data_IF_194713124365
#
_entry.id   IF_194713124365
#
_cell.length_a   1.000
_cell.length_b   1.000
_cell.length_c   1.000
_cell.angle_alpha   90.00
_cell.angle_beta   90.00
_cell.angle_gamma   90.00
#
_symmetry.space_group_name_H-M   'P 1'
#
loop_
_entity.id
_entity.type
_entity.pdbx_description
1 polymer ?
#
# COMPACT_ATOMS: atom_id res chain seq x y z
N UNK A 1 59.32 18.15 55.66
CA UNK A 1 58.45 18.46 54.09
C UNK A 1 58.15 17.85 53.32
N UNK A 2 58.61 16.46 53.29
CA UNK A 2 58.26 15.55 52.36
C UNK A 2 56.99 14.24 52.64
N UNK A 3 56.22 14.72 53.32
CA UNK A 3 55.06 13.56 54.01
C UNK A 3 53.73 14.20 53.20
N UNK A 4 53.32 15.46 52.89
CA UNK A 4 52.01 15.69 52.63
C UNK A 4 52.03 16.11 51.03
N UNK A 5 53.18 15.34 50.39
CA UNK A 5 52.60 14.91 48.97
C UNK A 5 52.23 13.68 48.22
N UNK A 6 52.01 12.76 48.54
CA UNK A 6 51.75 11.38 48.07
C UNK A 6 50.28 11.27 48.64
N UNK A 7 49.21 12.04 49.17
CA UNK A 7 47.98 11.96 49.37
C UNK A 7 46.75 12.10 48.64
N UNK A 8 47.54 13.02 47.26
CA UNK A 8 46.61 14.07 46.50
C UNK A 8 46.29 13.05 45.07
N UNK A 9 46.95 11.78 44.75
CA UNK A 9 46.97 10.73 43.70
C UNK A 9 45.94 9.57 44.11
N UNK A 10 45.03 9.56 43.55
CA UNK A 10 44.04 8.54 43.68
C UNK A 10 42.76 8.44 44.00
N UNK A 11 42.23 9.62 43.61
CA UNK A 11 40.73 9.55 43.87
C UNK A 11 40.27 9.83 42.20
N UNK A 12 40.19 8.25 41.23
CA UNK A 12 40.01 8.42 39.87
C UNK A 12 38.11 7.97 40.63
N UNK A 13 37.55 9.27 39.27
CA UNK A 13 36.23 8.83 39.89
C UNK A 13 35.89 7.95 39.03
N UNK A 14 35.09 6.47 39.96
CA UNK A 14 34.70 5.31 39.47
C UNK A 14 33.75 5.69 37.91
N UNK A 15 33.71 4.86 37.20
CA UNK A 15 33.19 4.65 36.06
C UNK A 15 31.36 4.89 36.46
N UNK A 16 30.78 5.85 36.42
CA UNK A 16 29.10 5.90 36.19
C UNK A 16 28.63 4.43 35.54
N UNK A 17 28.17 3.77 36.13
CA UNK A 17 27.54 3.13 35.43
C UNK A 17 26.12 3.12 35.12
N UNK A 18 26.07 3.10 34.11
CA UNK A 18 25.07 4.18 33.30
C UNK A 18 23.83 3.49 33.91
N UNK A 19 23.55 3.43 34.73
CA UNK A 19 21.77 3.17 35.01
C UNK A 19 20.93 2.71 33.72
N UNK A 20 20.93 1.43 33.42
CA UNK A 20 20.21 1.41 32.25
C UNK A 20 18.65 1.87 32.93
N UNK A 21 18.45 2.75 32.71
CA UNK A 21 17.31 3.02 33.00
C UNK A 21 15.85 2.09 32.57
N UNK A 22 15.08 1.56 33.04
CA UNK A 22 14.14 0.11 32.86
C UNK A 22 13.14 1.40 32.97
N UNK A 23 12.61 2.57 31.42
CA UNK A 23 11.70 3.07 31.23
C UNK A 23 10.44 1.91 31.32
N UNK A 24 9.63 1.87 31.93
CA UNK A 24 8.30 0.67 31.78
C UNK A 24 8.15 1.07 29.84
N UNK A 25 8.27 -0.13 29.72
CA UNK A 25 7.88 -0.50 28.18
C UNK A 25 6.19 0.07 28.16
N UNK A 26 5.91 1.52 27.99
CA UNK A 26 4.91 1.20 27.62
C UNK A 26 4.19 0.31 26.37
N UNK A 27 3.53 -0.71 27.23
CA UNK A 27 3.10 -1.48 25.99
C UNK A 27 1.97 -0.70 25.19
N UNK A 28 2.68 -0.30 23.81
CA UNK A 28 1.86 0.04 22.78
C UNK A 28 0.47 -0.67 22.28
N UNK A 29 -0.20 -0.29 22.63
CA UNK A 29 -1.40 -1.00 22.75
C UNK A 29 -1.83 -1.20 21.14
N UNK A 30 -0.76 -1.26 20.56
CA UNK A 30 -0.24 -1.55 19.40
C UNK A 30 -0.37 -3.05 18.17
N UNK A 31 -0.73 -3.79 19.59
CA UNK A 31 -0.73 -5.01 19.21
C UNK A 31 -2.11 -4.99 18.08
N UNK A 32 -2.14 -5.42 16.84
CA UNK A 32 -3.14 -5.57 16.16
C UNK A 32 -3.77 -6.79 16.27
N UNK A 33 -4.33 -6.57 17.09
CA UNK A 33 -5.48 -7.57 17.44
C UNK A 33 -7.13 -7.29 17.46
N UNK A 34 -7.70 -8.46 16.36
CA UNK A 34 -9.03 -7.87 16.07
C UNK A 34 -9.85 -7.95 16.58
N UNK A 35 -10.62 -6.35 16.60
CA UNK A 35 -11.50 -6.38 17.97
C UNK A 35 -13.02 -6.49 17.01
N UNK A 36 -13.89 -7.48 17.71
CA UNK A 36 -15.30 -7.88 17.22
C UNK A 36 -15.99 -6.78 17.18
N UNK A 37 -16.54 -6.32 15.74
CA UNK A 37 -17.87 -5.36 16.00
C UNK A 37 -19.05 -5.55 14.95
N UNK A 38 -19.58 -4.89 15.11
CA UNK A 38 -21.61 -5.30 14.26
C UNK A 38 -21.07 -5.38 13.21
N UNK A 39 -20.26 -5.02 12.77
CA UNK A 39 -19.87 -5.63 11.20
C UNK A 39 -18.84 -6.44 10.81
N UNK A 40 -17.73 -6.20 11.42
CA UNK A 40 -16.86 -7.34 11.27
C UNK A 40 -16.51 -7.96 12.84
N UNK A 41 -16.89 -9.26 12.43
CA UNK A 41 -17.07 -10.41 13.90
C UNK A 41 -16.92 -11.60 13.05
N UNK A 42 -16.43 -13.04 13.16
CA UNK A 42 -17.09 -14.23 13.07
C UNK A 42 -18.30 -14.72 12.52
N UNK A 43 -19.08 -14.13 13.38
CA UNK A 43 -20.60 -14.72 13.33
C UNK A 43 -21.19 -14.07 12.38
N UNK A 44 -20.38 -13.45 11.31
CA UNK A 44 -20.93 -12.85 10.18
C UNK A 44 -20.78 -14.27 9.02
N UNK A 45 -21.44 -14.81 8.64
CA UNK A 45 -21.08 -15.83 7.47
C UNK A 45 -20.29 -15.20 6.26
N UNK A 46 -19.92 -15.65 5.52
CA UNK A 46 -19.41 -15.11 4.04
C UNK A 46 -18.98 -16.77 3.42
N UNK A 47 -19.50 -16.73 2.19
CA UNK A 47 -19.58 -17.67 1.16
C UNK A 47 -19.20 -17.34 -0.13
N UNK A 48 -18.43 -17.96 -0.61
CA UNK A 48 -18.66 -17.48 -2.07
C UNK A 48 -19.88 -17.71 -3.59
N UNK A 49 -20.55 -16.89 -3.96
CA UNK A 49 -21.29 -17.20 -5.01
C UNK A 49 -20.65 -18.35 -5.61
N UNK A 50 -21.73 -18.87 -6.41
CA UNK A 50 -21.49 -20.06 -6.88
C UNK A 50 -20.72 -19.82 -8.35
N UNK A 51 -20.84 -18.59 -8.71
CA UNK A 51 -19.87 -18.28 -9.64
C UNK A 51 -17.94 -18.43 -9.08
N UNK A 52 -17.99 -16.84 -8.18
CA UNK A 52 -16.95 -16.84 -7.58
C UNK A 52 -16.46 -18.29 -6.87
N UNK A 53 -17.48 -19.40 -6.70
CA UNK A 53 -16.26 -20.68 -6.25
C UNK A 53 -15.93 -21.29 -7.21
N UNK A 54 -16.50 -21.36 -8.83
CA UNK A 54 -15.88 -21.93 -9.84
C UNK A 54 -14.77 -21.34 -9.97
N UNK A 55 -14.79 -19.87 -10.13
CA UNK A 55 -13.33 -19.31 -10.55
C UNK A 55 -12.32 -19.65 -9.43
N UNK A 56 -12.77 -19.63 -8.18
CA UNK A 56 -11.67 -20.28 -6.60
C UNK A 56 -11.05 -21.92 -7.01
N UNK A 57 -12.02 -22.56 -7.68
CA UNK A 57 -11.51 -23.67 -7.54
C UNK A 57 -10.29 -23.87 -9.16
N UNK A 58 -10.70 -23.01 -9.88
CA UNK A 58 -9.89 -22.52 -10.99
C UNK A 58 -8.68 -21.97 -10.77
N UNK A 59 -8.74 -20.97 -9.92
CA UNK A 59 -7.27 -20.57 -9.23
C UNK A 59 -6.62 -21.36 -8.72
N UNK A 60 -7.13 -22.22 -7.59
CA UNK A 60 -6.50 -23.41 -6.69
C UNK A 60 -5.45 -24.20 -7.69
N UNK A 61 -6.76 -25.02 -8.85
CA UNK A 61 -6.08 -25.66 -10.02
C UNK A 61 -4.84 -25.42 -10.70
N UNK A 62 -4.41 -23.92 -10.49
CA UNK A 62 -3.08 -23.49 -11.32
C UNK A 62 -2.10 -24.29 -10.18
N UNK A 63 -2.01 -24.37 -9.29
CA UNK A 63 -0.54 -24.77 -8.42
C UNK A 63 -1.28 -26.21 -8.19
N UNK A 64 0.35 -26.49 -7.29
CA UNK A 64 0.08 -28.06 -7.28
C UNK A 64 -0.49 -28.62 -5.79
N UNK A 65 -1.11 -29.62 -6.09
CA UNK A 65 -1.96 -30.20 -5.02
C UNK A 65 -1.50 -29.97 -3.38
N UNK A 66 -0.34 -30.19 -3.58
CA UNK A 66 0.39 -30.01 -2.04
C UNK A 66 0.45 -28.80 -1.94
N UNK A 67 0.99 -27.90 -2.75
CA UNK A 67 0.35 -25.91 -2.53
C UNK A 67 -0.05 -25.59 -3.02
N UNK A 68 -1.43 -25.79 -2.61
CA UNK A 68 -2.97 -24.88 -2.85
C UNK A 68 -2.92 -23.73 -2.00
N UNK A 69 -2.13 -24.16 -0.82
CA UNK A 69 -1.82 -22.67 0.11
C UNK A 69 -1.27 -21.49 -0.52
N UNK A 70 -0.79 -21.69 -1.99
CA UNK A 70 -0.54 -20.76 -2.58
C UNK A 70 -1.06 -19.79 -3.55
N UNK A 71 -2.55 -20.40 -3.29
CA UNK A 71 -3.39 -19.42 -3.90
C UNK A 71 -4.06 -18.52 -2.67
N UNK A 72 -3.69 -18.26 -1.43
CA UNK A 72 -4.54 -17.41 -0.59
C UNK A 72 -4.09 -15.85 -0.79
N UNK A 73 -3.39 -15.40 -1.70
CA UNK A 73 -3.89 -13.97 -2.14
C UNK A 73 -4.81 -13.62 -3.59
N UNK A 74 -4.76 -14.51 -4.39
CA UNK A 74 -5.92 -14.40 -5.54
C UNK A 74 -7.20 -14.63 -4.78
N UNK A 75 -7.13 -15.62 -4.18
CA UNK A 75 -8.70 -16.31 -3.23
C UNK A 75 -8.69 -15.11 -2.37
N UNK A 76 -8.66 -14.22 -1.96
CA UNK A 76 -8.19 -12.68 -0.79
C UNK A 76 -8.63 -11.89 -1.62
N UNK A 77 -8.07 -11.88 -2.80
CA UNK A 77 -8.96 -10.23 -4.06
C UNK A 77 -10.13 -10.77 -4.41
N UNK A 78 -9.91 -11.92 -4.48
CA UNK A 78 -11.38 -12.68 -5.29
C UNK A 78 -12.61 -12.08 -4.22
N UNK A 79 -12.71 -12.64 -2.94
CA UNK A 79 -13.57 -12.73 -2.02
C UNK A 79 -14.03 -11.13 -1.63
N UNK A 80 -12.69 -10.17 -1.41
CA UNK A 80 -12.22 -8.77 -1.42
C UNK A 80 -13.41 -8.25 -2.38
N UNK A 81 -13.15 -8.74 -3.41
CA UNK A 81 -14.06 -8.21 -4.40
C UNK A 81 -15.63 -8.29 -4.01
N UNK A 82 -15.87 -9.57 -3.96
CA UNK A 82 -17.52 -9.77 -3.48
C UNK A 82 -17.77 -9.30 -2.06
N UNK A 83 -16.55 -8.76 -1.03
CA UNK A 83 -17.47 -8.34 -0.30
C UNK A 83 -16.84 -6.93 -0.03
N UNK A 84 -17.81 -5.78 -1.27
CA UNK A 84 -17.59 -4.65 -1.03
C UNK A 84 -16.15 -3.63 -1.09
N UNK A 85 -15.48 -4.57 -1.66
CA UNK A 85 -14.12 -3.82 -1.61
C UNK A 85 -13.37 -4.31 -0.39
N UNK A 86 -13.73 -4.64 0.31
CA UNK A 86 -12.37 -5.60 1.68
C UNK A 86 -12.74 -6.85 2.58
N UNK A 87 -11.97 -7.12 3.29
CA UNK A 87 -12.07 -8.49 3.81
C UNK A 87 -11.84 -7.94 5.33
N UNK A 88 -13.37 -8.98 5.72
CA UNK A 88 -13.81 -8.96 6.91
C UNK A 88 -13.34 -10.49 7.70
N UNK A 89 -13.07 -10.31 9.05
CA UNK A 89 -12.52 -11.95 9.54
C UNK A 89 -13.36 -12.78 9.28
N UNK A 90 -14.54 -12.98 8.78
CA UNK A 90 -15.51 -14.18 8.24
C UNK A 90 -14.91 -14.84 6.64
N UNK A 91 -14.67 -13.62 6.11
CA UNK A 91 -13.87 -13.44 4.83
C UNK A 91 -12.36 -14.15 4.58
N UNK A 92 -11.37 -13.93 5.73
CA UNK A 92 -10.16 -14.68 5.91
C UNK A 92 -10.59 -15.89 6.62
N UNK A 93 -11.08 -16.27 7.22
CA UNK A 93 -11.48 -17.80 8.01
C UNK A 93 -12.13 -18.71 6.88
N UNK A 94 -12.93 -18.35 5.80
CA UNK A 94 -13.40 -19.07 5.00
C UNK A 94 -12.70 -18.74 3.82
N UNK A 95 -11.19 -18.50 4.04
CA UNK A 95 -10.39 -18.63 2.89
C UNK A 95 -9.22 -19.54 3.25
N UNK A 96 -8.73 -19.41 4.81
CA UNK A 96 -8.69 -20.20 5.41
C UNK A 96 -9.04 -22.06 5.56
N UNK A 97 -10.09 -21.98 5.52
CA UNK A 97 -11.21 -22.96 5.68
C UNK A 97 -10.91 -23.94 4.23
N UNK A 98 -10.82 -23.03 3.41
CA UNK A 98 -11.18 -23.90 1.39
C UNK A 98 -9.81 -24.10 1.67
N UNK A 99 -8.62 -23.60 1.94
CA UNK A 99 -7.17 -24.24 1.50
C UNK A 99 -6.68 -25.11 2.49
N UNK A 100 -7.12 -25.06 3.56
CA UNK A 100 -7.25 -25.90 4.67
C UNK A 100 -5.93 -25.48 5.17
N UNK A 101 -5.80 -24.18 5.69
CA UNK A 101 -4.83 -23.79 6.31
C UNK A 101 -5.10 -23.16 8.01
N UNK A 102 -4.06 -22.95 8.37
CA UNK A 102 -4.60 -22.34 9.70
C UNK A 102 -4.96 -20.34 9.96
N UNK A 103 -6.13 -20.23 9.88
CA UNK A 103 -6.41 -18.75 9.98
C UNK A 103 -5.38 -17.50 10.44
N UNK A 104 -4.78 -17.52 11.09
CA UNK A 104 -3.62 -17.21 11.64
C UNK A 104 -2.59 -16.93 10.44
N UNK A 105 -2.50 -18.08 9.37
CA UNK A 105 -1.48 -17.76 7.86
C UNK A 105 -2.15 -16.86 7.22
N UNK A 106 -3.55 -16.92 6.98
CA UNK A 106 -4.19 -16.36 6.28
C UNK A 106 -4.36 -14.58 6.88
N UNK A 107 -4.32 -14.34 7.88
CA UNK A 107 -4.61 -13.21 8.94
C UNK A 107 -3.28 -12.35 8.56
N UNK A 108 -1.94 -13.14 8.74
CA UNK A 108 -0.73 -12.73 8.25
C UNK A 108 -0.44 -12.07 7.09
N UNK A 109 -1.18 -12.76 5.73
CA UNK A 109 -1.09 -12.47 4.72
C UNK A 109 -1.84 -11.09 4.26
N UNK A 110 -3.17 -11.19 4.99
CA UNK A 110 -3.98 -9.93 4.81
C UNK A 110 -3.58 -9.02 5.69
N UNK A 111 -2.99 -8.15 6.73
CA UNK A 111 -2.28 -7.95 7.62
C UNK A 111 -1.12 -6.88 6.70
N UNK A 112 -0.21 -8.01 5.91
CA UNK A 112 0.76 -7.97 5.14
C UNK A 112 1.26 -7.06 4.06
N UNK A 113 -0.10 -7.22 3.20
CA UNK A 113 -0.31 -6.77 1.95
C UNK A 113 -1.08 -5.82 2.17
N UNK A 114 -1.09 -4.19 1.96
CA UNK A 114 -1.88 -3.21 1.77
C UNK A 114 -2.40 -2.89 0.97
N UNK A 115 -2.77 -4.20 -0.27
CA UNK A 115 -3.87 -4.26 -1.00
C UNK A 115 -4.89 -4.99 -0.28
N UNK A 116 -4.49 -5.79 0.80
CA UNK A 116 -6.30 -5.87 1.56
C UNK A 116 -6.99 -4.54 2.56
N UNK A 117 -8.01 -4.32 2.55
CA UNK A 117 -8.63 -3.22 2.97
C UNK A 117 -9.36 -4.25 4.06
N UNK A 118 -9.15 -4.37 5.15
CA UNK A 118 -9.19 -4.76 6.86
C UNK A 118 -10.63 -3.81 7.29
N UNK A 119 -10.62 -3.06 6.98
CA UNK A 119 -12.04 -2.10 7.31
C UNK A 119 -13.04 -1.93 5.88
N UNK A 120 -14.04 -1.50 6.10
CA UNK A 120 -15.54 -1.02 5.18
C UNK A 120 -14.64 -0.01 4.25
N UNK A 121 -14.71 0.05 3.18
CA UNK A 121 -14.52 1.00 2.31
C UNK A 121 -16.00 1.67 1.33
N UNK A 122 -15.93 2.78 0.87
CA UNK A 122 -16.57 3.41 -0.32
C UNK A 122 -17.00 2.51 -1.35
N UNK A 123 -17.26 3.29 -2.51
CA UNK A 123 -17.99 2.37 -3.45
C UNK A 123 -16.78 2.50 -4.51
N UNK A 124 -16.03 3.88 -4.23
CA UNK A 124 -14.71 4.31 -5.01
C UNK A 124 -13.55 4.41 -4.16
N UNK A 125 -12.97 3.74 -4.33
CA UNK A 125 -11.56 3.79 -3.45
C UNK A 125 -10.42 4.87 -4.03
N UNK A 126 -10.06 5.85 -3.72
CA UNK A 126 -9.32 6.74 -4.09
C UNK A 126 -7.38 6.66 -3.70
N UNK A 127 -6.88 6.10 -4.11
CA UNK A 127 -5.54 6.03 -3.64
C UNK A 127 -4.90 7.18 -4.04
N UNK A 128 -4.06 7.94 -3.26
CA UNK A 128 -3.38 8.59 -3.62
C UNK A 128 -1.37 8.50 -3.50
N UNK A 129 -0.72 8.83 -4.78
CA UNK A 129 0.80 7.97 -4.58
C UNK A 129 1.37 9.43 -3.97
N UNK A 130 2.32 9.13 -3.10
CA UNK A 130 2.98 10.54 -2.43
C UNK A 130 4.38 10.69 -2.46
N UNK A 131 4.97 9.20 -3.04
CA UNK A 131 6.42 8.85 -3.14
C UNK A 131 7.20 10.03 -3.38
N UNK A 132 8.23 9.86 -3.42
CA UNK A 132 9.52 11.26 -4.35
C UNK A 132 8.95 11.53 -5.26
N UNK A 133 8.49 10.72 -7.10
CA UNK A 133 8.74 11.19 -8.04
C UNK A 133 6.97 11.95 -8.36
N UNK A 134 6.45 11.22 -7.21
CA UNK A 134 5.24 12.15 -7.07
C UNK A 134 4.92 13.11 -6.54
N UNK A 135 5.65 13.29 -5.26
CA UNK A 135 5.45 14.36 -4.69
C UNK A 135 6.61 15.63 -5.19
N UNK A 136 7.87 15.35 -6.23
CA UNK A 136 8.48 16.40 -6.76
C UNK A 136 7.44 17.11 -7.98
N UNK A 137 6.26 16.12 -8.34
CA UNK A 137 5.50 16.74 -8.96
C UNK A 137 4.10 17.11 -8.91
N UNK A 138 4.55 17.66 -7.44
CA UNK A 138 3.32 18.06 -7.13
C UNK A 138 1.71 17.47 -6.25
N UNK A 139 2.36 16.02 -6.02
CA UNK A 139 1.35 15.19 -5.64
C UNK A 139 0.81 15.38 -3.90
N UNK A 140 1.40 16.44 -3.28
CA UNK A 140 0.63 16.94 -1.94
C UNK A 140 -0.71 17.83 -2.36
N UNK A 141 -0.40 18.71 -3.72
CA UNK A 141 -1.78 19.40 -4.40
C UNK A 141 -2.67 18.98 -4.68
N UNK A 142 -2.14 17.46 -5.30
CA UNK A 142 -3.47 16.40 -5.64
C UNK A 142 -4.25 15.96 -4.77
N UNK A 143 -3.79 15.32 -3.28
CA UNK A 143 -4.15 15.03 -2.46
C UNK A 143 -4.60 16.04 -1.97
N UNK A 144 -4.40 16.95 -1.37
CA UNK A 144 -4.99 18.06 -1.26
C UNK A 144 -6.76 18.80 -2.15
N UNK A 145 -6.31 18.45 -3.19
CA UNK A 145 -7.61 18.81 -3.98
C UNK A 145 -8.10 17.73 -3.82
N UNK A 146 -8.45 16.46 -3.68
CA UNK A 146 -9.32 15.07 -3.74
C UNK A 146 -9.78 15.77 -2.28
N UNK A 147 -9.06 15.36 -1.30
CA UNK A 147 -9.55 15.97 -0.15
C UNK A 147 -10.82 17.00 0.05
N UNK A 148 -10.55 18.34 -0.53
CA UNK A 148 -11.15 19.28 -0.11
C UNK A 148 -12.44 19.30 -1.44
N UNK A 149 -12.52 18.36 -2.12
CA UNK A 149 -13.19 18.05 -3.61
C UNK A 149 -14.25 17.17 -2.93
N UNK A 150 -14.10 16.60 -2.18
CA UNK A 150 -14.53 15.48 -1.33
C UNK A 150 -15.58 16.08 -0.67
N UNK A 151 -15.57 17.27 0.32
CA UNK A 151 -16.24 17.62 1.09
C UNK A 151 -15.27 17.64 2.52
N UNK A 152 -13.69 18.11 1.87
CA UNK A 152 -13.04 18.45 2.94
C UNK A 152 -12.66 16.78 4.15
N UNK A 153 -12.23 15.72 3.47
CA UNK A 153 -12.28 14.51 4.13
C UNK A 153 -10.78 14.56 4.29
N UNK A 154 -10.33 13.75 5.56
CA UNK A 154 -8.77 13.28 5.30
C UNK A 154 -8.72 12.52 4.61
N UNK A 155 -7.36 11.98 4.89
CA UNK A 155 -7.15 10.57 4.01
C UNK A 155 -6.70 9.55 5.43
N UNK A 156 -7.74 8.27 4.76
CA UNK A 156 -7.75 7.58 5.67
C UNK A 156 -9.46 7.37 5.92
N UNK A 157 -10.17 8.46 5.73
CA UNK A 157 -11.56 8.55 6.06
C UNK A 157 -12.39 8.32 4.47
N UNK A 158 -14.09 7.99 5.03
CA UNK A 158 -14.36 7.53 3.90
C UNK A 158 -15.78 8.54 3.98
N UNK A 159 -16.26 9.14 2.56
CA UNK A 159 -17.29 10.10 2.58
C UNK A 159 -18.56 9.95 3.35
N UNK A 160 -19.39 10.69 3.74
CA UNK A 160 -20.67 10.42 4.76
C UNK A 160 -22.11 9.80 4.02
N UNK A 161 -21.71 9.85 2.55
CA UNK A 161 -22.37 9.19 1.70
C UNK A 161 -22.01 7.89 1.39
N UNK A 162 -21.23 8.15 1.57
CA UNK A 162 -20.01 6.12 1.86
C UNK A 162 -19.55 6.24 -0.08
N UNK A 163 -19.65 7.07 -0.95
CA UNK A 163 -19.07 6.88 -2.01
C UNK A 163 -17.74 6.82 -2.44
N UNK A 164 -16.95 7.53 -1.52
CA UNK A 164 -15.76 7.25 -1.44
C UNK A 164 -14.96 7.30 -0.35
N UNK A 165 -13.97 6.56 -0.46
CA UNK A 165 -12.74 6.52 0.15
C UNK A 165 -11.42 7.03 -0.20
N UNK A 166 -10.38 7.51 0.74
CA UNK A 166 -9.21 7.98 0.25
C UNK A 166 -8.01 7.81 0.93
N UNK A 167 -7.63 7.34 0.33
CA UNK A 167 -5.97 6.78 0.96
C UNK A 167 -4.34 7.35 0.47
N UNK A 168 -3.89 7.99 1.41
CA UNK A 168 -2.34 8.03 0.58
C UNK A 168 -1.67 6.65 0.74
N UNK A 169 -1.10 6.63 -0.12
CA UNK A 169 -0.18 4.98 -0.97
C UNK A 169 1.26 5.57 -1.51
N UNK A 170 1.84 4.59 -0.98
CA UNK A 170 3.38 4.25 -1.46
C UNK A 170 3.23 4.38 -3.18
N UNK A 171 4.40 4.37 -3.79
CA UNK A 171 4.64 4.57 -5.24
C UNK A 171 3.56 2.59 -5.89
N UNK A 172 3.11 3.46 -6.61
CA UNK A 172 2.32 2.33 -7.65
C UNK A 172 2.76 2.11 -8.74
N UNK A 173 3.93 2.57 -8.95
CA UNK A 173 4.96 2.45 -10.15
C UNK A 173 4.45 2.85 -11.54
N UNK A 174 3.60 4.05 -11.70
CA UNK A 174 3.19 4.92 -12.69
C UNK A 174 4.18 6.34 -12.44
N UNK A 175 5.76 6.20 -11.70
CA UNK A 175 6.34 7.41 -11.85
C UNK A 175 6.36 8.13 -12.84
N UNK A 176 6.57 7.90 -13.86
CA UNK A 176 7.23 8.36 -15.19
C UNK A 176 5.97 9.32 -15.62
N UNK A 177 4.80 9.00 -15.23
CA UNK A 177 3.38 9.98 -15.56
C UNK A 177 3.22 10.60 -14.04
N UNK A 178 4.02 11.17 -13.83
CA UNK A 178 3.43 11.67 -12.25
C UNK A 178 2.94 13.06 -12.25
N UNK A 179 2.02 13.46 -11.54
CA UNK A 179 1.59 12.44 -10.39
C UNK A 179 0.09 11.89 -10.57
N UNK A 180 0.12 11.10 -10.11
CA UNK A 180 -1.08 9.69 -10.03
C UNK A 180 -2.09 9.19 -9.17
N UNK A 181 -3.08 9.28 -9.55
CA UNK A 181 -3.73 8.11 -8.29
C UNK A 181 -4.39 6.93 -8.75
N UNK A 182 -4.94 6.22 -8.10
CA UNK A 182 -5.72 4.85 -8.27
C UNK A 182 -7.07 5.00 -8.03
N UNK A 183 -8.45 5.17 -8.70
CA UNK A 183 -9.42 4.86 -8.26
C UNK A 183 -9.51 3.47 -8.39
N UNK A 184 -10.19 2.43 -7.44
CA UNK A 184 -10.22 1.08 -7.68
C UNK A 184 -9.21 0.03 -8.12
N UNK A 185 -9.29 0.05 -9.23
CA UNK A 185 -8.16 -0.55 -10.22
C UNK A 185 -7.48 0.12 -11.48
N UNK A 186 -8.14 1.42 -11.58
CA UNK A 186 -7.77 1.97 -12.75
C UNK A 186 -6.93 3.35 -12.42
N UNK A 187 -5.52 3.80 -13.03
CA UNK A 187 -4.68 4.41 -12.97
C UNK A 187 -4.73 5.63 -13.73
N UNK A 188 -4.96 7.08 -12.86
CA UNK A 188 -4.68 7.85 -13.42
C UNK A 188 -4.02 9.18 -13.57
N UNK A 189 -3.35 9.21 -14.94
CA UNK A 189 -1.66 9.97 -14.32
C UNK A 189 -1.66 11.16 -14.62
N UNK A 190 -0.28 11.95 -14.71
CA UNK A 190 -0.41 13.19 -15.33
C UNK A 190 -1.72 14.16 -15.38
N UNK A 191 -1.67 14.24 -14.01
CA UNK A 191 -2.86 14.56 -13.07
C UNK A 191 -2.11 16.13 -12.93
N UNK A 192 -3.38 17.07 -12.66
CA UNK A 192 -3.61 18.67 -12.61
C UNK A 192 -5.05 18.78 -11.50
N UNK A 193 -4.73 19.85 -10.32
CA UNK A 193 -5.80 19.92 -9.93
C UNK A 193 -7.26 19.97 -10.78
N UNK A 194 -7.20 20.69 -11.91
CA UNK A 194 -8.33 20.53 -13.01
C UNK A 194 -8.64 19.46 -13.35
N UNK A 195 -8.01 18.31 -13.69
CA UNK A 195 -8.00 16.77 -14.40
C UNK A 195 -8.33 16.27 -13.20
N UNK A 196 -7.88 16.11 -12.24
CA UNK A 196 -8.44 15.49 -10.80
C UNK A 196 -9.85 15.75 -10.60
N UNK A 197 -10.22 17.17 -10.29
CA UNK A 197 -11.92 17.57 -10.02
C UNK A 197 -12.65 16.73 -11.43
N UNK A 198 -11.80 16.95 -12.63
CA UNK A 198 -12.73 16.12 -13.40
C UNK A 198 -13.24 14.38 -13.06
N UNK A 199 -12.17 13.76 -13.32
CA UNK A 199 -11.82 12.74 -12.88
C UNK A 199 -13.12 12.05 -11.65
N UNK A 200 -12.78 12.96 -10.56
CA UNK A 200 -13.79 12.34 -9.52
C UNK A 200 -15.13 12.92 -9.35
N UNK A 201 -15.70 14.01 -10.22
CA UNK A 201 -16.90 14.44 -10.66
C UNK A 201 -17.84 13.70 -11.69
N UNK A 202 -16.91 12.75 -12.95
CA UNK A 202 -17.20 11.62 -13.46
C UNK A 202 -17.61 10.26 -12.53
N UNK A 203 -17.10 9.71 -11.72
CA UNK A 203 -17.07 9.28 -10.63
C UNK A 203 -18.30 9.34 -9.94
N UNK A 204 -18.49 10.43 -9.61
CA UNK A 204 -19.58 11.18 -8.80
C UNK A 204 -21.24 11.09 -9.53
N UNK A 205 -21.07 10.84 -10.78
CA UNK A 205 -22.03 10.65 -11.74
C UNK A 205 -22.27 9.37 -11.79
N UNK A 206 -20.83 8.23 -11.76
CA UNK A 206 -21.22 7.00 -11.83
C UNK A 206 -20.62 6.34 -13.33
N UNK A 207 -19.85 7.09 -13.65
CA UNK A 207 -19.18 7.49 -14.93
C UNK A 207 -17.89 6.76 -14.90
N UNK A 208 -17.17 6.28 -15.87
CA UNK A 208 -15.77 5.84 -15.66
C UNK A 208 -14.78 6.45 -17.01
N UNK A 209 -14.35 7.48 -16.26
CA UNK A 209 -13.64 8.26 -17.37
C UNK A 209 -12.21 7.20 -17.60
N UNK A 210 -11.78 7.73 -19.19
CA UNK A 210 -10.59 6.91 -19.20
C UNK A 210 -9.37 6.94 -18.61
N UNK A 211 -9.17 5.68 -18.53
CA UNK A 211 -7.56 5.40 -17.32
C UNK A 211 -6.55 5.83 -18.27
N UNK A 212 -5.65 6.22 -17.87
CA UNK A 212 -4.27 6.23 -18.09
C UNK A 212 -3.59 8.26 -17.75
N UNK A 213 -2.80 8.21 -18.57
CA UNK A 213 -2.55 9.83 -18.72
C UNK A 213 -3.70 10.84 -19.54
N UNK A 214 -4.19 11.81 -18.32
CA UNK A 214 -5.24 12.93 -18.24
C UNK A 214 -4.60 13.97 -19.18
N UNK A 215 -2.94 13.90 -19.48
CA UNK A 215 -2.47 14.84 -20.63
C UNK A 215 -2.93 14.58 -22.15
N UNK A 216 -3.15 13.67 -22.24
CA UNK A 216 -3.49 13.05 -23.84
C UNK A 216 -2.26 12.20 -24.16
N UNK A 217 -1.36 12.23 -23.77
CA UNK A 217 0.15 11.69 -24.31
C UNK A 217 -0.39 9.66 -24.64
N UNK A 218 0.02 9.27 -25.44
CA UNK A 218 -0.13 7.65 -25.37
C UNK A 218 0.86 6.86 -24.52
N UNK A 219 2.32 7.07 -24.46
CA UNK A 219 3.22 6.61 -23.50
C UNK A 219 3.99 7.45 -22.50
N UNK A 220 4.60 6.70 -21.70
CA UNK A 220 5.36 6.98 -20.90
C UNK A 220 6.90 8.04 -21.19
N UNK A 221 6.83 7.85 -22.61
CA UNK A 221 8.31 8.49 -23.39
C UNK A 221 8.05 9.94 -22.61
N UNK A 222 9.26 10.71 -22.72
CA UNK A 222 9.63 11.96 -22.22
C UNK A 222 9.48 13.08 -23.73
N UNK A 223 8.49 13.91 -23.07
CA UNK A 223 7.73 14.62 -24.10
C UNK A 223 8.98 15.72 -24.77
N UNK A 224 10.59 15.49 -24.51
CA UNK A 224 11.69 16.43 -25.06
C UNK A 224 12.00 14.81 -26.24
N UNK A 225 11.05 13.73 -26.02
CA UNK A 225 11.62 12.85 -27.01
C UNK A 225 13.00 11.61 -26.20
N UNK A 226 13.80 10.67 -27.47
CA UNK A 226 14.50 10.35 -26.97
C UNK A 226 16.05 10.95 -26.56
N UNK A 227 16.18 10.99 -24.99
CA UNK A 227 17.20 11.93 -24.95
C UNK A 227 18.23 10.84 -23.92
N UNK A 228 18.27 9.59 -24.07
CA UNK A 228 19.60 9.11 -23.61
C UNK A 228 19.52 7.63 -25.10
N UNK A 229 20.63 7.18 -24.93
CA UNK A 229 21.22 6.05 -26.02
C UNK A 229 21.10 6.53 -27.50
N UNK A 230 21.09 7.91 -27.37
CA UNK A 230 20.56 8.06 -28.67
C UNK A 230 21.57 8.03 -29.44
N UNK A 231 23.08 7.80 -29.18
CA UNK A 231 24.34 7.53 -29.75
C UNK A 231 24.48 6.00 -30.46
N UNK A 232 25.56 5.76 -30.89
CA UNK A 232 25.91 4.42 -31.14
C UNK A 232 26.75 3.94 -29.87
N UNK A 233 26.19 2.62 -29.23
CA UNK A 233 27.00 2.47 -28.48
C UNK A 233 28.51 2.54 -28.30
N UNK A 234 29.50 3.12 -27.19
CA UNK A 234 30.37 3.05 -27.92
C UNK A 234 31.34 1.21 -27.17
N UNK A 235 32.08 0.91 -28.09
CA UNK A 235 32.70 -1.09 -27.94
C UNK A 235 33.13 -0.99 -26.60
N UNK A 236 33.70 -2.20 -26.38
CA UNK A 236 34.74 -2.56 -24.87
C UNK A 236 35.04 -1.50 -25.35
N UNK A 237 35.65 -1.26 -23.67
CA UNK A 237 36.40 -0.22 -23.53
C UNK A 237 36.93 0.05 -22.33
N UNK A 238 37.96 1.00 -21.65
CA UNK A 238 38.45 1.46 -20.00
C UNK A 238 36.84 0.94 -19.07
N UNK A 239 35.53 1.44 -19.20
CA UNK A 239 34.64 0.69 -18.48
C UNK A 239 34.47 -0.69 -18.37
N UNK A 240 34.95 -1.25 -19.34
CA UNK A 240 34.92 -2.90 -19.23
C UNK A 240 36.07 -3.75 -18.59
N UNK A 241 35.31 -4.76 -17.59
CA UNK A 241 36.58 -5.37 -16.95
C UNK A 241 37.55 -6.14 -18.33
N UNK A 242 38.40 -6.39 -17.82
CA UNK A 242 39.81 -7.17 -18.50
C UNK A 242 39.17 -8.22 -19.38
N UNK A 243 38.34 -8.91 -18.71
CA UNK A 243 37.89 -10.26 -18.91
C UNK A 243 36.62 -9.82 -20.33
N UNK A 244 36.29 -8.43 -20.37
CA UNK A 244 35.35 -8.30 -21.59
C UNK A 244 36.01 -7.49 -23.10
N UNK A 245 37.02 -6.85 -22.26
CA UNK A 245 37.60 -5.96 -23.55
C UNK A 245 38.21 -6.72 -25.06
#
# INVERSE_FOLDING_TARGET
>A
MLAARLARAIARPLPQCRRISSTPCRRSDALFMHRDTPYNNPKIAFEFSSENLKRAQEIIAHYPPQYKKAAVIPLLDLAQRQNKGWTSISVMNYVAKLLEMPPMRVYEVATFYTMFNREPIGENFVQVCTTTPCMLRGSYEILDTVCQHLGGIKPGETTKDGKFTVIEVECQGACSNAPMLVVNDDFYEDLTSATTKKVLDAFTKGEKPKPGPQSGRHTSENSAGLTALASKPYGPGEFCTEEFR
#
